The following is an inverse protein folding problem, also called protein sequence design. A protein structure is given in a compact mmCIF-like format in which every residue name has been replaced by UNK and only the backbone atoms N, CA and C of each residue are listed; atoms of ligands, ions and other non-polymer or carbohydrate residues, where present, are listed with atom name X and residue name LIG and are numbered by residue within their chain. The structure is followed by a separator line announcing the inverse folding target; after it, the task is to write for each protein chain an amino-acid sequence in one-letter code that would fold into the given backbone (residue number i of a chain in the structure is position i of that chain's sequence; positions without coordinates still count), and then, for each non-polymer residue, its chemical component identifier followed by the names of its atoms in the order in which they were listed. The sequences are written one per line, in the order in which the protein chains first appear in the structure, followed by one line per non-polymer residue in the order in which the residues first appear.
data_IF_636490416520
#
_entry.id   IF_636490416520
#
_cell.length_a   1.000
_cell.length_b   1.000
_cell.length_c   1.000
_cell.angle_alpha   90.00
_cell.angle_beta   90.00
_cell.angle_gamma   90.00
#
_symmetry.space_group_name_H-M   'P 1'
#
loop_
_entity.id
_entity.type
_entity.pdbx_description
1 polymer ?
#
# COMPACT_ATOMS: atom_id res chain seq x y z
N UNK A 1 8.19 -24.70 11.31
CA UNK A 1 6.99 -24.71 11.56
C UNK A 1 7.17 -26.24 12.17
N UNK A 2 6.53 -26.31 13.01
CA UNK A 2 6.40 -27.90 13.99
C UNK A 2 5.41 -28.78 13.14
N UNK A 3 5.91 -30.18 12.86
CA UNK A 3 4.86 -30.91 12.22
C UNK A 3 3.97 -31.57 12.91
N UNK A 4 4.40 -31.58 14.39
CA UNK A 4 3.01 -31.67 15.08
C UNK A 4 1.90 -30.63 15.31
N UNK A 5 1.94 -29.81 14.62
CA UNK A 5 0.92 -28.72 14.73
C UNK A 5 -0.13 -28.95 12.95
N UNK A 6 0.91 -29.61 12.33
CA UNK A 6 0.55 -29.76 10.89
C UNK A 6 -0.55 -31.14 11.17
N UNK A 7 0.08 -31.93 11.83
CA UNK A 7 -0.60 -33.20 12.25
C UNK A 7 -1.89 -32.79 12.59
N UNK A 8 -2.05 -32.22 14.17
CA UNK A 8 -3.38 -31.75 14.74
C UNK A 8 -3.78 -31.30 14.28
N UNK A 9 -3.87 -30.01 12.84
CA UNK A 9 -4.38 -29.42 12.45
C UNK A 9 -5.21 -30.29 11.55
N UNK A 10 -4.25 -31.36 11.09
CA UNK A 10 -4.81 -32.26 9.37
C UNK A 10 -6.02 -33.08 10.41
N UNK A 11 -5.84 -33.45 11.65
CA UNK A 11 -6.90 -34.31 12.79
C UNK A 11 -8.30 -33.83 12.84
N UNK A 12 -8.04 -32.34 12.71
CA UNK A 12 -9.22 -31.17 13.70
C UNK A 12 -10.14 -31.06 12.78
N UNK A 13 -9.62 -31.30 11.35
CA UNK A 13 -10.50 -30.73 9.95
C UNK A 13 -11.58 -31.81 10.04
N UNK A 14 -12.08 -31.44 9.37
CA UNK A 14 -13.74 -32.32 8.46
C UNK A 14 -13.07 -32.69 7.19
N UNK A 15 -13.29 -33.81 6.39
CA UNK A 15 -13.09 -33.94 4.88
C UNK A 15 -13.68 -32.99 4.16
N UNK A 16 -14.84 -32.48 4.42
CA UNK A 16 -15.66 -30.86 3.45
C UNK A 16 -13.76 -29.99 3.53
N UNK A 17 -13.93 -29.89 4.87
CA UNK A 17 -12.31 -28.27 4.95
C UNK A 17 -11.70 -29.33 4.21
N UNK A 18 -11.15 -30.19 4.09
CA UNK A 18 -9.75 -30.24 3.60
C UNK A 18 -9.96 -30.47 2.14
N UNK A 19 -10.95 -31.21 1.55
CA UNK A 19 -11.41 -30.95 0.48
C UNK A 19 -11.39 -29.65 -0.42
N UNK A 20 -12.14 -28.76 0.50
CA UNK A 20 -12.37 -27.30 -0.04
C UNK A 20 -10.71 -26.32 0.24
N UNK A 21 -10.01 -27.07 1.02
CA UNK A 21 -8.65 -26.19 1.07
C UNK A 21 -7.69 -27.00 -0.39
N UNK A 22 -8.18 -28.08 -0.42
CA UNK A 22 -7.13 -28.64 -1.61
C UNK A 22 -7.78 -27.80 -2.67
N UNK A 23 -9.23 -27.26 -3.11
CA UNK A 23 -9.78 -27.03 -4.00
C UNK A 23 -9.12 -25.64 -4.33
N UNK A 24 -8.81 -24.57 -3.29
CA UNK A 24 -8.85 -23.38 -2.78
C UNK A 24 -7.25 -23.32 -3.56
N UNK A 25 -6.26 -24.10 -2.86
CA UNK A 25 -4.99 -24.53 -3.04
C UNK A 25 -4.31 -24.99 -4.69
N UNK A 26 -5.66 -25.74 -5.59
CA UNK A 26 -5.25 -25.87 -7.03
C UNK A 26 -5.81 -24.39 -7.81
N UNK A 27 -6.80 -23.62 -7.09
CA UNK A 27 -7.78 -22.47 -7.73
C UNK A 27 -6.41 -21.57 -7.89
N UNK A 28 -5.61 -21.60 -6.46
CA UNK A 28 -4.43 -20.55 -6.42
C UNK A 28 -3.20 -20.74 -7.70
N UNK A 29 -2.70 -22.27 -7.34
CA UNK A 29 -1.95 -22.29 -8.74
C UNK A 29 -2.26 -21.74 -10.09
N UNK A 30 -3.76 -22.68 -10.37
CA UNK A 30 -4.15 -22.24 -11.87
C UNK A 30 -3.92 -20.42 -11.91
N UNK A 31 -4.22 -19.96 -10.74
CA UNK A 31 -4.60 -18.68 -11.11
C UNK A 31 -3.06 -17.74 -11.27
N UNK A 32 -2.22 -18.25 -9.98
CA UNK A 32 -0.68 -18.06 -10.22
C UNK A 32 -0.13 -18.62 -11.87
N UNK A 33 -0.65 -19.56 -12.39
CA UNK A 33 -0.17 -19.52 -13.69
C UNK A 33 -0.49 -19.18 -14.96
N UNK A 34 -2.01 -18.95 -14.60
CA UNK A 34 -2.73 -18.11 -15.50
C UNK A 34 -2.12 -16.70 -15.67
N UNK A 35 -1.86 -16.01 -14.40
CA UNK A 35 -1.46 -14.90 -14.32
C UNK A 35 -0.11 -14.45 -15.32
N UNK A 36 1.15 -15.57 -14.93
CA UNK A 36 2.25 -15.53 -15.03
C UNK A 36 2.18 -15.43 -16.63
N UNK A 37 1.87 -16.64 -17.11
CA UNK A 37 0.83 -16.06 -19.07
C UNK A 37 0.53 -14.91 -19.31
N UNK A 38 -0.71 -14.87 -18.57
CA UNK A 38 -1.56 -13.65 -19.06
C UNK A 38 -1.63 -12.32 -18.88
N UNK A 39 -0.78 -12.35 -17.96
CA UNK A 39 -0.07 -10.94 -17.40
C UNK A 39 0.83 -10.42 -18.19
N UNK A 40 1.01 -9.52 -19.37
CA UNK A 40 1.51 -9.12 -20.25
C UNK A 40 2.93 -8.69 -18.91
N UNK A 41 3.92 -8.98 -19.14
CA UNK A 41 5.65 -7.82 -18.73
C UNK A 41 4.81 -6.52 -18.48
N UNK A 42 3.91 -6.12 -17.39
CA UNK A 42 4.28 -4.57 -17.63
C UNK A 42 5.67 -4.38 -17.76
N UNK A 43 6.26 -4.83 -18.89
CA UNK A 43 7.47 -3.75 -19.32
C UNK A 43 6.61 -2.26 -19.34
N UNK A 44 6.94 -1.77 -18.80
CA UNK A 44 6.64 0.06 -19.42
C UNK A 44 5.83 0.44 -20.30
N UNK A 45 5.06 0.10 -20.60
CA UNK A 45 3.78 1.01 -21.70
C UNK A 45 4.25 2.21 -20.89
N UNK A 46 4.94 2.81 -21.93
CA UNK A 46 4.67 4.41 -21.12
C UNK A 46 3.39 5.02 -21.27
N UNK A 47 2.91 5.57 -19.55
CA UNK A 47 1.85 6.07 -19.60
C UNK A 47 1.46 7.04 -20.69
N UNK A 48 0.75 6.42 -21.86
CA UNK A 48 0.25 7.56 -23.08
C UNK A 48 0.90 8.58 -22.64
N UNK A 49 1.40 9.49 -23.11
CA UNK A 49 1.53 10.61 -23.60
C UNK A 49 0.07 11.77 -23.48
N UNK A 50 -0.09 12.26 -22.41
CA UNK A 50 -0.75 12.66 -21.97
C UNK A 50 -2.26 13.49 -22.41
N UNK A 51 -1.87 13.05 -23.96
CA UNK A 51 -3.23 13.74 -24.84
C UNK A 51 -4.23 13.92 -24.84
N UNK A 52 -5.24 12.84 -24.12
CA UNK A 52 -6.36 12.74 -23.66
C UNK A 52 -6.85 12.92 -22.95
N UNK A 53 -5.56 13.39 -21.61
CA UNK A 53 -6.06 14.05 -20.42
C UNK A 53 -5.12 15.72 -20.92
N UNK A 54 -5.82 16.01 -22.34
CA UNK A 54 -5.73 17.49 -22.96
C UNK A 54 -6.26 18.06 -21.63
N UNK A 55 -5.42 19.27 -21.81
CA UNK A 55 -4.96 19.81 -20.84
C UNK A 55 -5.86 19.60 -19.39
N UNK A 56 -5.95 18.75 -18.76
CA UNK A 56 -6.18 18.71 -17.23
C UNK A 56 -5.08 19.42 -16.42
N UNK A 57 -5.58 20.76 -16.56
CA UNK A 57 -5.62 21.21 -15.26
C UNK A 57 -6.56 20.39 -14.26
N UNK A 58 -5.97 19.39 -13.67
CA UNK A 58 -5.86 19.43 -12.02
C UNK A 58 -6.84 20.07 -11.80
N UNK A 59 -8.20 20.58 -12.18
CA UNK A 59 -8.90 21.80 -11.51
C UNK A 59 -8.78 20.98 -10.11
N UNK A 60 -7.63 20.86 -9.28
CA UNK A 60 -8.56 21.40 -8.23
C UNK A 60 -9.24 22.17 -8.25
N UNK A 61 -10.51 21.58 -8.17
CA UNK A 61 -11.99 22.85 -8.16
C UNK A 61 -11.88 23.15 -7.11
N UNK A 62 -11.25 24.02 -5.95
CA UNK A 62 -10.92 25.43 -5.39
C UNK A 62 -12.16 25.38 -5.63
N UNK A 63 -13.22 24.88 -5.71
CA UNK A 63 -14.80 25.30 -5.51
C UNK A 63 -14.70 26.79 -4.53
N UNK A 64 -14.92 27.63 -4.19
CA UNK A 64 -14.84 28.71 -3.28
C UNK A 64 -15.43 27.65 -2.20
N UNK A 65 -14.68 27.64 -1.05
CA UNK A 65 -14.74 26.83 0.13
C UNK A 65 -14.45 25.35 0.54
N UNK A 66 -13.49 24.58 -0.70
CA UNK A 66 -13.00 23.31 -0.78
C UNK A 66 -11.60 23.26 0.28
N UNK A 67 -10.87 24.93 0.30
CA UNK A 67 -9.63 24.48 0.82
C UNK A 67 -10.18 25.29 2.08
N UNK A 68 -9.43 24.65 3.43
CA UNK A 68 -9.57 25.30 4.60
C UNK A 68 -8.67 26.76 4.73
N UNK A 69 -9.44 27.63 5.38
CA UNK A 69 -9.22 28.40 5.86
C UNK A 69 -8.80 28.96 7.34
N UNK A 70 -8.69 30.18 7.89
CA UNK A 70 -8.16 30.68 9.11
C UNK A 70 -7.03 29.48 9.84
N UNK A 71 -7.69 29.39 10.83
CA UNK A 71 -6.98 28.12 12.05
C UNK A 71 -6.96 26.43 10.94
N UNK A 72 -7.82 26.38 10.42
CA UNK A 72 -7.98 24.87 9.73
C UNK A 72 -6.96 25.02 8.65
N UNK A 73 -6.75 25.98 8.18
CA UNK A 73 -5.50 26.13 7.35
C UNK A 73 -4.25 25.86 7.69
N UNK A 74 -3.94 26.09 9.19
CA UNK A 74 -2.80 25.93 9.75
C UNK A 74 -2.69 24.63 10.12
N UNK A 75 -3.71 23.84 10.93
CA UNK A 75 -3.74 22.72 11.41
C UNK A 75 -3.17 21.98 9.83
N UNK A 76 -4.12 22.07 8.90
CA UNK A 76 -3.68 21.86 7.62
C UNK A 76 -1.91 20.96 7.51
N UNK A 77 -1.64 22.73 7.46
CA UNK A 77 -0.22 23.00 6.79
C UNK A 77 0.79 22.44 7.62
N UNK A 78 0.28 22.38 9.25
CA UNK A 78 1.00 22.28 10.08
C UNK A 78 1.29 20.02 9.68
N UNK A 79 0.28 19.75 9.88
CA UNK A 79 0.22 17.99 9.83
C UNK A 79 0.73 17.78 8.12
N UNK A 80 0.95 18.73 7.36
CA UNK A 80 1.44 18.04 6.01
C UNK A 80 2.95 18.53 6.20
N UNK A 81 3.91 19.58 7.37
CA UNK A 81 4.96 19.60 7.18
C UNK A 81 5.61 18.84 8.61
N UNK A 82 4.56 17.74 9.30
CA UNK A 82 4.93 16.69 10.45
C UNK A 82 5.24 15.23 8.78
N UNK A 83 4.77 15.64 7.81
CA UNK A 83 4.58 14.06 7.00
C UNK A 83 5.67 14.81 5.83
N UNK A 84 6.30 15.91 5.41
CA UNK A 84 7.36 15.91 4.73
C UNK A 84 8.67 15.87 5.46
N UNK A 85 8.73 15.97 6.93
CA UNK A 85 9.24 15.76 8.18
C UNK A 85 9.82 13.99 8.03
N UNK A 86 8.76 13.16 7.51
CA UNK A 86 8.64 11.64 8.00
C UNK A 86 7.63 11.18 8.93
N UNK A 87 7.37 12.33 10.12
CA UNK A 87 6.58 11.80 11.07
C UNK A 87 5.05 11.45 10.66
N UNK A 88 4.69 10.00 10.77
CA UNK A 88 3.26 9.48 10.43
C UNK A 88 2.90 9.40 11.79
N UNK A 89 1.59 9.26 11.70
CA UNK A 89 0.57 8.77 13.08
C UNK A 89 -0.43 7.68 12.28
N UNK A 90 -0.39 6.23 12.50
CA UNK A 90 -1.25 5.33 12.29
C UNK A 90 -1.50 5.18 13.94
N UNK A 91 -2.87 4.60 13.94
CA UNK A 91 -3.44 4.01 15.16
C UNK A 91 -2.85 4.24 16.79
N UNK A 92 -2.82 6.51 16.50
CA UNK A 92 -2.05 6.82 17.88
C UNK A 92 -0.87 6.68 18.35
N UNK A 93 -0.07 6.31 17.30
CA UNK A 93 1.48 5.62 17.20
C UNK A 93 2.05 6.70 16.36
N UNK A 94 3.17 7.06 16.60
CA UNK A 94 4.17 8.33 15.96
C UNK A 94 5.24 7.33 15.20
N UNK A 95 5.56 7.03 14.19
CA UNK A 95 6.42 6.95 13.15
C UNK A 95 7.26 7.39 12.51
N UNK A 96 9.01 7.48 12.28
CA UNK A 96 9.54 7.59 11.73
C UNK A 96 10.17 7.10 9.93
N UNK A 97 9.38 7.50 9.03
CA UNK A 97 9.58 7.07 7.49
C UNK A 97 9.74 8.32 7.06
N UNK A 98 11.03 7.98 6.22
CA UNK A 98 11.67 9.18 5.57
C UNK A 98 11.30 8.55 4.13
N UNK A 99 10.75 9.81 3.58
CA UNK A 99 10.16 9.80 1.99
C UNK A 99 11.74 9.40 1.08
N UNK A 100 12.76 8.96 1.83
CA UNK A 100 13.86 8.78 0.80
C UNK A 100 14.06 7.32 0.36
N UNK A 101 13.58 6.78 1.72
CA UNK A 101 14.07 5.16 2.28
C UNK A 101 12.66 4.22 2.77
N UNK A 102 11.60 5.08 2.44
CA UNK A 102 10.36 3.99 2.75
C UNK A 102 10.11 2.84 2.23
N UNK A 103 9.86 1.55 3.08
CA UNK A 103 9.56 0.60 2.58
C UNK A 103 8.40 0.34 2.61
N UNK A 104 7.24 0.18 2.10
CA UNK A 104 6.05 0.18 1.95
C UNK A 104 5.44 -1.40 1.93
N UNK A 105 6.38 -2.29 1.92
CA UNK A 105 6.50 -3.73 3.12
C UNK A 105 6.69 -4.21 4.05
N UNK A 106 7.51 -2.45 4.99
CA UNK A 106 7.70 -3.22 6.09
C UNK A 106 6.46 -2.52 7.24
N UNK A 107 6.84 -3.55 8.53
CA UNK A 107 6.03 -2.94 9.78
C UNK A 107 6.69 -2.47 10.22
N UNK A 108 5.88 -0.79 10.74
CA UNK A 108 7.10 0.92 11.61
C UNK A 108 7.17 0.06 12.49
N UNK A 109 6.38 -1.10 13.18
CA UNK A 109 5.87 -1.03 14.63
C UNK A 109 6.68 -1.83 14.90
N UNK A 110 7.09 -3.49 14.30
CA UNK A 110 8.01 -4.50 14.82
C UNK A 110 9.46 -4.34 13.78
N UNK A 111 9.10 -3.73 12.63
CA UNK A 111 10.35 -3.35 11.79
C UNK A 111 10.83 -4.34 10.60
N UNK A 112 9.75 -5.63 11.01
CA UNK A 112 10.08 -6.54 9.77
C UNK A 112 9.50 -6.60 8.74
N UNK A 113 9.67 -6.93 7.61
CA UNK A 113 9.44 -6.58 6.05
C UNK A 113 8.94 -7.95 5.32
N UNK A 114 7.35 -7.72 4.88
CA UNK A 114 6.98 -8.76 3.78
C UNK A 114 7.83 -8.92 2.78
N UNK A 115 7.07 -10.39 2.24
CA UNK A 115 7.85 -10.59 1.13
C UNK A 115 7.61 -9.89 -0.41
N UNK A 116 8.63 -9.12 -0.75
CA UNK A 116 8.04 -8.06 -2.27
C UNK A 116 7.70 -8.59 -3.43
N UNK A 117 8.24 -10.19 -3.78
CA UNK A 117 8.34 -10.81 -5.01
C UNK A 117 7.21 -11.76 -4.95
N UNK A 118 7.31 -11.74 -4.17
CA UNK A 118 5.88 -13.28 -3.92
C UNK A 118 4.70 -13.15 -4.82
N UNK A 119 3.85 -13.89 -5.32
CA UNK A 119 2.76 -13.63 -5.34
C UNK A 119 1.44 -13.31 -4.05
N UNK A 120 0.97 -12.38 -4.16
CA UNK A 120 0.06 -11.68 -2.99
C UNK A 120 -0.39 -13.02 -2.22
N UNK A 121 -1.62 -13.61 -3.26
CA UNK A 121 -2.19 -14.50 -2.31
C UNK A 121 -1.51 -15.66 -1.68
N UNK A 122 -0.56 -15.50 -1.81
CA UNK A 122 0.14 -16.93 -1.37
C UNK A 122 1.12 -16.48 -0.28
N UNK A 123 0.67 -15.50 0.22
CA UNK A 123 1.20 -14.79 1.48
C UNK A 123 0.45 -14.73 2.53
N UNK A 124 0.64 -15.40 3.53
CA UNK A 124 0.33 -15.77 4.85
C UNK A 124 0.07 -14.05 5.84
N UNK A 125 -0.29 -13.23 6.00
CA UNK A 125 -0.42 -12.26 6.42
C UNK A 125 -0.87 -12.28 7.63
N UNK A 126 -1.36 -13.60 8.13
CA UNK A 126 -1.25 -13.61 9.73
C UNK A 126 -0.43 -14.13 10.28
N UNK A 127 1.15 -14.14 9.62
CA UNK A 127 2.12 -14.32 10.77
C UNK A 127 2.85 -13.60 10.93
N UNK A 128 2.45 -13.05 12.19
CA UNK A 128 3.38 -11.97 12.52
C UNK A 128 4.44 -12.13 12.87
N UNK A 129 4.82 -13.01 12.95
CA UNK A 129 6.29 -13.87 13.30
C UNK A 129 7.31 -13.68 12.46
N UNK A 130 7.14 -14.06 10.84
CA UNK A 130 7.37 -13.58 9.37
C UNK A 130 6.98 -12.29 9.25
N UNK A 131 6.29 -11.54 8.92
CA UNK A 131 5.64 -10.10 8.05
C UNK A 131 5.55 -8.85 9.08
N UNK A 132 5.81 -9.25 10.51
CA UNK A 132 4.90 -8.06 11.53
C UNK A 132 3.34 -7.85 11.21
N UNK A 133 2.84 -6.80 12.06
CA UNK A 133 1.23 -6.49 11.91
C UNK A 133 1.50 -6.01 10.73
N UNK A 134 0.26 -6.63 9.82
CA UNK A 134 0.13 -6.27 8.52
C UNK A 134 -0.86 -4.71 8.59
N UNK A 135 -1.79 -4.66 9.89
CA UNK A 135 -2.57 -3.47 9.84
C UNK A 135 -1.31 -2.18 9.51
N UNK A 136 -0.52 -2.15 10.64
CA UNK A 136 0.61 -1.09 9.98
C UNK A 136 0.90 -0.90 8.79
N UNK A 137 1.19 -1.88 7.95
CA UNK A 137 1.86 -1.75 6.70
C UNK A 137 0.90 -1.32 5.90
N UNK A 138 -0.40 -1.86 5.46
CA UNK A 138 -2.02 -1.55 5.25
C UNK A 138 -2.30 0.09 5.55
N UNK A 139 -2.48 0.43 6.52
CA UNK A 139 -2.36 1.43 7.04
C UNK A 139 -1.66 2.80 6.21
N UNK A 140 -0.50 2.58 6.18
CA UNK A 140 0.43 3.22 5.41
C UNK A 140 0.71 2.98 3.52
N UNK A 141 -0.26 2.14 3.29
CA UNK A 141 -0.63 1.65 1.77
C UNK A 141 -1.87 2.29 1.16
N UNK A 142 -2.91 2.26 2.52
CA UNK A 142 -3.95 3.40 2.22
C UNK A 142 -3.72 4.72 1.63
N UNK A 143 -2.87 5.28 1.70
CA UNK A 143 -2.56 6.33 1.40
C UNK A 143 -3.40 7.29 1.19
N UNK A 144 -3.84 7.87 2.91
CA UNK A 144 -4.87 8.75 3.09
C UNK A 144 -3.82 10.15 3.41
N UNK A 145 -2.50 9.97 3.69
CA UNK A 145 -1.68 11.18 4.11
C UNK A 145 -1.18 11.74 2.46
N UNK A 146 -1.15 10.93 1.44
CA UNK A 146 -0.92 11.60 0.43
C UNK A 146 -1.97 12.41 -0.10
N UNK A 147 -3.44 12.57 0.40
CA UNK A 147 -4.39 13.56 0.30
C UNK A 147 -4.26 15.15 1.16
N UNK A 148 -3.64 14.81 2.22
CA UNK A 148 -3.22 15.86 3.15
C UNK A 148 -1.97 16.40 2.24
N UNK A 149 -0.66 16.11 1.68
CA UNK A 149 -0.10 17.00 0.59
C UNK A 149 -0.61 17.14 -0.15
N UNK A 150 -1.37 17.04 -1.24
CA UNK A 150 -2.14 17.11 -1.92
C UNK A 150 -2.81 18.62 -1.46
N UNK A 151 -3.69 18.54 -0.30
CA UNK A 151 -4.37 19.76 0.27
C UNK A 151 -3.77 21.01 0.22
N UNK A 152 -2.79 20.29 1.03
CA UNK A 152 -1.28 21.57 1.66
C UNK A 152 -0.79 22.17 0.72
N UNK A 153 -0.39 21.68 -0.60
CA UNK A 153 0.06 21.84 -2.12
C UNK A 153 -0.73 23.11 -2.91
N UNK A 154 -2.44 22.33 -2.90
CA UNK A 154 -3.52 23.40 -3.17
C UNK A 154 -3.93 24.73 -2.32
N UNK A 155 -3.67 24.28 -1.00
CA UNK A 155 -3.75 25.91 0.04
C UNK A 155 -2.72 26.48 0.09
N UNK A 156 -1.45 26.56 -0.07
CA UNK A 156 -0.50 26.86 0.27
C UNK A 156 0.63 27.30 -1.39
N UNK A 157 0.35 26.74 -2.25
CA UNK A 157 1.17 26.47 -3.30
C UNK A 157 2.84 26.11 -3.07
N UNK A 158 3.50 25.58 -2.31
CA UNK A 158 4.31 25.22 -1.97
C UNK A 158 4.98 23.68 -2.53
N UNK A 159 5.66 24.61 -2.84
CA UNK A 159 6.44 23.05 -4.11
C UNK A 159 6.77 22.01 -3.12
N UNK A 160 7.18 22.08 -1.95
CA UNK A 160 7.84 21.00 -1.23
C UNK A 160 6.65 20.10 -0.73
N UNK A 161 5.76 20.48 -0.50
CA UNK A 161 4.16 19.12 -0.73
C UNK A 161 4.00 18.36 -1.88
N UNK A 162 4.41 18.86 -3.09
CA UNK A 162 4.05 18.33 -4.21
C UNK A 162 5.26 17.44 -4.90
N UNK A 163 6.34 17.52 -4.03
CA UNK A 163 7.80 16.96 -4.58
C UNK A 163 8.18 15.84 -3.71
N UNK A 164 7.25 16.14 -2.45
CA UNK A 164 7.64 14.70 -1.90
C UNK A 164 6.28 13.94 -1.65
N UNK A 165 5.17 14.64 -1.93
CA UNK A 165 3.74 13.44 -2.62
C UNK A 165 4.73 12.61 -4.04
N UNK A 166 5.21 13.03 -4.96
CA UNK A 166 5.73 12.65 -6.30
C UNK A 166 6.86 11.86 -5.56
N UNK A 167 7.52 12.07 -4.97
CA UNK A 167 8.83 11.13 -4.40
C UNK A 167 7.93 9.48 -3.39
N UNK A 168 7.02 9.96 -2.85
CA UNK A 168 5.72 9.01 -2.08
C UNK A 168 5.72 7.62 -3.49
N UNK A 169 4.77 8.24 -3.96
CA UNK A 169 3.81 7.83 -5.00
C UNK A 169 4.89 7.19 -5.87
N UNK A 170 6.08 7.89 -6.79
CA UNK A 170 7.02 6.77 -7.39
C UNK A 170 7.78 5.61 -6.79
N UNK A 171 8.18 6.03 -5.37
CA UNK A 171 8.44 4.53 -4.82
C UNK A 171 7.30 3.55 -4.52
N UNK A 172 6.12 4.05 -4.72
CA UNK A 172 5.15 3.18 -4.19
C UNK A 172 4.72 2.38 -5.31
N UNK A 173 4.95 2.71 -7.10
CA UNK A 173 4.58 2.13 -7.83
C UNK A 173 5.92 1.20 -8.38
N UNK A 174 7.33 1.92 -8.50
CA UNK A 174 8.43 1.21 -7.85
C UNK A 174 8.52 -0.37 -7.12
N UNK A 175 8.21 -0.39 -5.83
CA UNK A 175 7.82 -1.65 -5.01
C UNK A 175 7.17 -2.32 -4.66
N UNK A 176 5.45 -2.07 -5.79
CA UNK A 176 4.05 -2.69 -5.65
C UNK A 176 3.84 -3.36 -7.49
N UNK A 177 4.52 -3.76 -7.81
CA UNK A 177 4.26 -4.34 -8.88
C UNK A 177 3.02 -5.29 -8.73
N UNK A 178 2.52 -5.35 -10.08
CA UNK A 178 0.99 -6.16 -10.08
C UNK A 178 1.08 -7.00 -9.80
N UNK A 179 0.14 -8.11 -8.35
CA UNK A 179 -0.20 -8.84 -8.07
C UNK A 179 0.85 -9.92 -7.18
N UNK A 180 2.04 -8.78 -6.93
CA UNK A 180 3.44 -9.28 -6.33
C UNK A 180 3.66 -8.65 -4.90
N UNK A 181 3.67 -9.37 -3.74
CA UNK A 181 4.06 -8.46 -2.00
C UNK A 181 2.11 -8.39 -1.67
N UNK A 182 2.69 -7.67 -0.46
CA UNK A 182 1.51 -8.25 0.78
C UNK A 182 0.43 -7.53 0.46
N UNK A 183 0.24 -6.32 -0.66
CA UNK A 183 -0.61 -5.57 -0.72
C UNK A 183 -1.41 -6.11 -1.72
N UNK A 184 -1.39 -7.00 -2.25
CA UNK A 184 -2.25 -8.09 -3.05
C UNK A 184 -2.33 -9.16 -2.58
N UNK A 185 -2.21 -9.16 -1.34
CA UNK A 185 -2.78 -10.68 -0.75
C UNK A 185 -4.33 -10.60 -0.03
N UNK A 186 -4.65 -9.13 0.10
CA UNK A 186 -6.45 -9.48 -0.04
C UNK A 186 -6.62 -8.27 -0.93
N UNK A 187 -7.99 -8.57 -1.49
CA UNK A 187 -8.48 -7.55 -2.34
C UNK A 187 -9.15 -6.56 -1.51
N UNK A 188 -9.44 -6.10 0.01
CA UNK A 188 -10.01 -5.27 0.77
C UNK A 188 -9.41 -4.18 1.17
N UNK A 189 -7.72 -4.20 0.50
CA UNK A 189 -6.46 -3.43 1.32
C UNK A 189 -5.79 -2.97 -0.41
#
# INVERSE_FOLDING_TARGET
MKISFLKNRLLSMSPVELFWRGLCFFQNLAERAWYAFHTPRLGTRPVPETGWLGPMKIILTTSPGFLPTGSDRTRLLEEADALVQGRFEFFSRVFRIDPESIDYHRDPLTGRSAPRRRFGKTIDHRDREHIGDVKFIWELNRHLWLVTLARAYAASKERRYLDVFRAFLAAWFSQNPFMKGINWASSLE
#
